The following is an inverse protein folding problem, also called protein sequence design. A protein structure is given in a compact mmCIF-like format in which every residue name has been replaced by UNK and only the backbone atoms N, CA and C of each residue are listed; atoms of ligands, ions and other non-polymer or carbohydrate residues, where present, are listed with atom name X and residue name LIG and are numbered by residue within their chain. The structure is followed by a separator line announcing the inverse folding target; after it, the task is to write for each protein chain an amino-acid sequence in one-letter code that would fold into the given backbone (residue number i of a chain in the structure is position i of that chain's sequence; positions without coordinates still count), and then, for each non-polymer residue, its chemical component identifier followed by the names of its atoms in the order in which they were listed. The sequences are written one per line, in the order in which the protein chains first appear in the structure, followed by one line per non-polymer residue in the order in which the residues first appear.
data_IF_786663686005
#
_entry.id   IF_786663686005
#
_cell.length_a   1.000
_cell.length_b   1.000
_cell.length_c   1.000
_cell.angle_alpha   90.00
_cell.angle_beta   90.00
_cell.angle_gamma   90.00
#
_symmetry.space_group_name_H-M   'P 1'
#
loop_
_entity.id
_entity.type
_entity.pdbx_description
1 polymer ?
#
# COMPACT_ATOMS: atom_id res chain seq x y z
N UNK A 1 12.02 -11.23 3.81
CA UNK A 1 11.25 -10.43 4.16
C UNK A 1 10.05 -10.66 3.84
N UNK A 2 9.41 -10.22 5.16
CA UNK A 2 7.84 -10.86 5.37
C UNK A 2 6.96 -9.62 4.18
N UNK A 3 6.08 -10.52 3.50
CA UNK A 3 5.15 -10.02 2.46
C UNK A 3 3.79 -8.87 3.04
N UNK A 4 3.55 -8.27 2.60
CA UNK A 4 2.36 -7.11 3.88
C UNK A 4 1.25 -6.80 2.46
N UNK A 5 0.21 -6.70 3.10
CA UNK A 5 -0.63 -6.11 1.68
C UNK A 5 -0.46 -4.70 1.59
N UNK A 6 -0.58 -3.71 0.45
CA UNK A 6 -0.47 -2.64 0.38
C UNK A 6 -2.17 -2.34 0.02
N UNK A 7 -2.49 -1.19 0.83
CA UNK A 7 -3.90 -0.85 0.48
C UNK A 7 -4.20 0.26 0.05
N UNK A 8 -3.35 1.15 -0.05
CA UNK A 8 -3.55 2.59 -0.58
C UNK A 8 -2.46 3.11 -1.05
N UNK A 9 -2.19 3.48 -2.28
CA UNK A 9 -0.78 4.52 -2.35
C UNK A 9 -1.41 5.97 -2.68
N UNK A 10 -0.99 7.25 -2.54
CA UNK A 10 -1.22 9.06 -2.88
C UNK A 10 -0.14 9.85 -2.39
N UNK A 11 -0.42 10.78 -3.55
CA UNK A 11 0.18 11.48 -3.66
C UNK A 11 -0.23 13.04 -3.73
N UNK A 12 0.46 13.92 -3.71
CA UNK A 12 0.10 15.13 -3.93
C UNK A 12 -0.65 15.48 -5.30
N UNK A 13 -1.86 16.01 -5.64
CA UNK A 13 -2.17 16.50 -6.75
C UNK A 13 -2.22 15.22 -7.62
N UNK A 14 -2.43 14.06 -7.20
CA UNK A 14 -3.32 12.88 -7.77
C UNK A 14 -4.71 12.76 -7.31
N UNK A 15 -5.26 12.78 -8.72
CA UNK A 15 -6.74 12.68 -9.01
C UNK A 15 -7.22 11.56 -9.38
N UNK A 16 -8.01 11.22 -7.84
CA UNK A 16 -9.33 9.72 -7.58
C UNK A 16 -10.68 10.22 -7.92
N UNK A 17 -11.32 9.79 -8.55
CA UNK A 17 -12.45 9.72 -8.76
C UNK A 17 -13.11 11.31 -8.76
N UNK A 18 -12.36 12.28 -9.50
CA UNK A 18 -12.06 13.85 -9.55
C UNK A 18 -12.25 14.13 -8.01
N UNK A 19 -11.51 14.06 -7.59
CA UNK A 19 -11.17 14.67 -5.91
C UNK A 19 -9.60 14.52 -6.05
N UNK A 20 -9.06 15.79 -6.06
CA UNK A 20 -7.52 16.39 -5.99
C UNK A 20 -6.66 16.04 -4.65
N UNK A 21 -5.91 15.18 -4.60
CA UNK A 21 -5.15 15.13 -3.45
C UNK A 21 -4.27 16.09 -2.84
N UNK A 22 -4.92 16.87 -1.56
CA UNK A 22 -3.55 17.59 -0.62
C UNK A 22 -3.53 16.70 0.36
N UNK A 23 -2.34 16.66 1.62
CA UNK A 23 -2.13 16.52 3.25
C UNK A 23 -3.94 16.10 3.36
N UNK A 24 -5.02 16.70 3.58
CA UNK A 24 -6.05 16.33 4.19
C UNK A 24 -6.63 15.32 3.99
N UNK A 25 -6.88 15.29 2.64
CA UNK A 25 -7.30 13.96 1.54
C UNK A 25 -6.78 12.92 1.73
N UNK A 26 -5.33 12.74 2.00
CA UNK A 26 -4.10 11.71 1.97
C UNK A 26 -4.17 11.20 3.28
N UNK A 27 -4.37 12.12 4.90
CA UNK A 27 -4.96 12.08 5.67
C UNK A 27 -6.37 11.16 5.91
N UNK A 28 -7.15 11.83 5.72
CA UNK A 28 -8.75 10.92 5.50
C UNK A 28 -8.80 9.98 5.14
N UNK A 29 -8.03 9.28 3.85
CA UNK A 29 -7.45 8.24 3.14
C UNK A 29 -7.45 7.24 4.33
N UNK A 30 -6.14 7.58 4.90
CA UNK A 30 -5.43 6.86 6.03
C UNK A 30 -6.31 6.72 6.64
N UNK A 31 -7.04 7.42 7.53
CA UNK A 31 -8.04 7.52 8.72
C UNK A 31 -8.80 6.25 8.51
N UNK A 32 -9.86 6.18 7.53
CA UNK A 32 -10.88 5.80 7.20
C UNK A 32 -10.16 4.12 6.48
N UNK A 33 -9.03 3.83 6.53
CA UNK A 33 -8.63 2.68 5.95
C UNK A 33 -7.95 2.16 7.50
N UNK A 34 -7.73 3.30 8.26
CA UNK A 34 -6.91 2.41 9.63
C UNK A 34 -8.20 2.40 10.40
N UNK A 35 -9.19 2.71 10.19
CA UNK A 35 -10.82 1.97 11.27
C UNK A 35 -10.97 1.07 11.08
N UNK A 36 -10.87 0.46 9.84
CA UNK A 36 -11.13 -0.43 8.98
C UNK A 36 -10.21 -1.37 9.27
N UNK A 37 -9.09 -1.07 9.24
CA UNK A 37 -8.04 -1.87 9.56
C UNK A 37 -6.92 -1.31 10.85
N UNK A 38 -7.36 -1.86 11.94
CA UNK A 38 -6.20 -1.28 12.97
C UNK A 38 -4.78 -1.32 13.04
N UNK A 39 -4.40 -1.91 12.21
CA UNK A 39 -3.15 -2.42 11.90
C UNK A 39 -2.43 -1.66 11.01
N UNK A 40 -3.54 -0.96 10.07
CA UNK A 40 -2.69 -0.28 8.58
C UNK A 40 -1.77 1.14 9.49
N UNK A 41 -0.85 0.86 8.54
CA UNK A 41 0.09 1.76 8.89
C UNK A 41 0.84 2.56 7.40
N UNK A 42 1.38 3.62 7.97
CA UNK A 42 1.27 4.64 6.31
C UNK A 42 2.72 4.70 6.26
N UNK A 43 3.97 5.17 5.22
CA UNK A 43 4.94 5.36 5.12
C UNK A 43 4.99 5.96 3.88
N UNK A 44 6.32 6.71 3.88
CA UNK A 44 6.85 7.66 2.20
C UNK A 44 7.60 6.78 1.75
N UNK A 45 7.10 6.66 0.00
CA UNK A 45 7.79 6.07 -0.90
C UNK A 45 9.55 5.78 -0.92
N UNK A 46 9.78 7.04 -0.30
CA UNK A 46 11.20 7.41 -0.65
C UNK A 46 11.98 6.57 0.55
N UNK A 47 11.13 6.42 1.47
CA UNK A 47 12.17 5.91 2.40
C UNK A 47 12.75 4.08 2.02
N UNK A 48 11.88 3.78 1.34
CA UNK A 48 11.82 2.15 1.01
C UNK A 48 12.57 1.74 -0.49
N UNK A 49 12.98 0.79 -0.87
CA UNK A 49 14.11 1.02 -2.18
C UNK A 49 12.62 -0.17 -3.13
N UNK A 50 11.83 -0.42 -3.13
CA UNK A 50 10.73 -1.48 -3.53
C UNK A 50 10.18 -0.91 -3.88
N UNK A 51 9.89 0.46 -3.64
CA UNK A 51 8.56 1.42 -4.51
C UNK A 51 9.30 1.73 -5.86
N UNK A 52 8.53 1.65 -6.98
CA UNK A 52 8.97 2.47 -8.13
C UNK A 52 8.69 3.91 -8.22
N UNK A 53 7.68 4.05 -7.53
CA UNK A 53 7.06 5.41 -7.62
C UNK A 53 7.68 6.25 -6.59
N UNK A 54 7.97 7.79 -6.38
CA UNK A 54 8.59 8.32 -5.68
C UNK A 54 7.43 9.44 -4.53
N UNK A 55 7.44 10.55 -3.47
CA UNK A 55 6.46 10.83 -2.97
C UNK A 55 4.96 10.61 -2.98
N UNK A 56 5.15 9.43 -2.90
CA UNK A 56 4.07 8.43 -2.63
C UNK A 56 3.75 8.41 -1.29
N UNK A 57 2.52 8.61 -0.26
CA UNK A 57 2.44 8.07 0.47
C UNK A 57 1.07 6.56 0.46
N UNK A 58 2.41 5.36 1.41
CA UNK A 58 1.79 4.54 0.95
C UNK A 58 0.81 3.33 2.03
N UNK A 59 -0.13 3.18 2.36
CA UNK A 59 -0.59 2.35 3.64
C UNK A 59 -0.66 0.99 3.21
N UNK A 60 0.16 0.53 3.85
CA UNK A 60 0.09 -0.85 4.60
C UNK A 60 -0.37 -1.45 5.40
N UNK A 61 -1.03 -3.30 5.39
CA UNK A 61 -1.51 -3.55 6.99
C UNK A 61 -0.41 -4.41 7.32
N UNK A 62 -0.11 -4.33 8.74
CA UNK A 62 1.09 -5.14 9.23
C UNK A 62 0.60 -6.19 9.56
N UNK A 63 -0.17 -7.27 8.78
CA UNK A 63 -0.78 -8.34 8.85
C UNK A 63 0.51 -9.14 7.90
N UNK A 64 1.47 -10.18 7.98
CA UNK A 64 2.55 -10.50 7.15
C UNK A 64 2.17 -12.02 6.89
N UNK A 65 2.38 -11.97 5.77
CA UNK A 65 2.61 -13.38 5.25
C UNK A 65 3.80 -13.95 4.55
N UNK A 66 4.43 -15.51 4.42
CA UNK A 66 5.18 -15.52 4.05
C UNK A 66 5.40 -15.71 2.66
N UNK A 67 4.19 -15.68 1.68
CA UNK A 67 4.54 -15.83 0.50
C UNK A 67 3.51 -14.34 -0.03
N UNK A 68 3.51 -13.89 -1.30
CA UNK A 68 2.94 -12.75 -1.59
C UNK A 68 1.37 -13.71 -2.34
N UNK A 69 1.18 -14.74 -2.86
CA UNK A 69 0.36 -15.25 -3.04
C UNK A 69 -0.55 -15.11 -1.83
N UNK A 70 -0.39 -15.43 -0.37
CA UNK A 70 -0.60 -15.36 0.66
C UNK A 70 -1.13 -14.33 0.61
N UNK A 71 -0.66 -13.07 0.69
CA UNK A 71 -1.01 -11.99 0.71
C UNK A 71 -1.82 -11.02 0.46
N UNK A 72 -1.79 -12.31 -1.45
CA UNK A 72 -2.86 -11.81 -2.64
C UNK A 72 -4.38 -12.16 -2.18
N UNK A 73 -4.46 -13.35 -1.74
CA UNK A 73 -5.25 -14.17 -1.09
C UNK A 73 -6.38 -13.37 0.12
N UNK A 74 -5.30 -13.34 0.95
CA UNK A 74 -5.38 -11.71 1.88
C UNK A 74 -6.82 -10.74 0.98
N UNK A 75 -6.04 -10.10 0.50
CA UNK A 75 -6.56 -9.11 -0.26
C UNK A 75 -7.88 -9.14 -0.82
N UNK A 76 -8.35 -10.46 -1.58
CA UNK A 76 -9.45 -11.07 -1.98
C UNK A 76 -10.56 -11.17 -1.24
N UNK A 77 -9.72 -11.96 0.14
CA UNK A 77 -10.58 -11.93 1.12
C UNK A 77 -11.54 -10.46 1.70
N UNK A 78 -11.06 -9.79 1.50
CA UNK A 78 -11.06 -8.36 2.21
C UNK A 78 -12.46 -7.93 1.26
N UNK A 79 -12.83 -8.29 0.17
CA UNK A 79 -13.41 -7.64 -0.88
C UNK A 79 -12.35 -6.51 -1.93
N UNK A 80 -11.58 -6.23 -1.91
CA UNK A 80 -10.35 -5.54 -2.34
C UNK A 80 -10.71 -5.46 -4.09
N UNK A 81 -11.49 -4.20 -4.63
CA UNK A 81 -10.49 -4.20 -6.25
C UNK A 81 -8.71 -4.71 -6.28
N UNK A 82 -9.07 -5.62 -7.71
CA UNK A 82 -7.37 -5.54 -7.83
C UNK A 82 -6.51 -4.81 -7.96
N UNK A 83 -6.27 -3.60 -8.45
CA UNK A 83 -5.55 -2.56 -8.61
C UNK A 83 -5.25 -2.28 -6.71
N UNK A 84 -6.52 -2.00 -5.93
CA UNK A 84 -6.36 -1.38 -4.16
C UNK A 84 -6.05 -2.35 -3.42
N UNK A 85 -5.47 -3.12 -3.78
CA UNK A 85 -4.91 -4.18 -2.81
C UNK A 85 -3.84 -4.73 -3.36
N UNK A 86 -2.94 -4.96 -2.79
CA UNK A 86 -1.65 -6.17 -3.51
C UNK A 86 -0.98 -6.37 -2.36
N UNK A 87 0.30 -6.64 -3.25
CA UNK A 87 1.38 -7.97 -2.03
C UNK A 87 2.59 -7.09 -1.96
N UNK A 88 3.23 -6.61 -1.10
CA UNK A 88 4.17 -5.89 -0.92
C UNK A 88 5.32 -6.49 -0.16
N UNK A 89 6.77 -6.11 -0.14
CA UNK A 89 7.70 -6.24 0.50
C UNK A 89 8.72 -5.33 0.84
N UNK A 90 8.58 -4.71 2.08
CA UNK A 90 9.33 -3.75 2.62
C UNK A 90 10.83 -4.04 2.18
N UNK A 91 11.39 -2.45 1.49
CA UNK A 91 13.22 -2.91 1.42
C UNK A 91 13.75 -2.04 1.56
N UNK A 92 15.33 -1.91 2.09
CA UNK A 92 16.14 -0.42 2.36
C UNK A 92 17.20 -0.91 0.94
N UNK A 93 17.03 -1.78 0.41
CA UNK A 93 18.21 -2.26 -0.56
C UNK A 93 17.77 -3.04 -1.94
N UNK A 94 18.31 -3.36 -2.76
CA UNK A 94 17.74 -3.92 -3.60
C UNK A 94 16.75 -2.38 -4.64
N UNK A 95 15.57 -2.96 -5.93
CA UNK A 95 14.68 -2.37 -6.17
C UNK A 95 13.70 -2.51 -6.03
N UNK A 96 12.33 -2.37 -6.91
CA UNK A 96 11.36 -3.03 -7.21
C UNK A 96 11.06 -4.38 -7.67
N UNK A 97 11.78 -4.85 -8.40
CA UNK A 97 11.73 -5.79 -8.91
C UNK A 97 11.87 -6.92 -8.08
N UNK A 98 10.46 -7.88 -8.03
CA UNK A 98 10.73 -8.83 -7.15
C UNK A 98 10.48 -8.47 -5.82
N UNK A 99 9.63 -7.37 -5.78
CA UNK A 99 9.71 -6.87 -4.03
C UNK A 99 7.84 -6.58 -3.96
N UNK A 100 6.97 -6.46 -5.22
CA UNK A 100 5.73 -6.67 -5.24
C UNK A 100 4.77 -7.79 -6.36
N UNK A 101 4.01 -8.00 -6.60
CA UNK A 101 2.86 -9.17 -7.17
C UNK A 101 1.50 -8.65 -7.04
N UNK A 102 1.18 -8.07 -7.80
CA UNK A 102 0.17 -7.66 -8.19
C UNK A 102 -1.16 -8.77 -8.37
N UNK A 103 -2.40 -8.80 -8.41
CA UNK A 103 -3.50 -9.69 -8.10
C UNK A 103 -4.32 -9.81 -10.10
#
# INVERSE_FOLDING_TARGET
GQWVPQISSKRLGLVVDGVTFGYPEIMADFQTLKARYPQAFMVKSDDYTNFSGKDFWVTLVATSFGTADETNAWCDQQGFAEQDCYASRLMHTGGPAGNSKTR
#
